data_IF_699835562084
#
_entry.id   IF_699835562084
#
_cell.length_a   1.000
_cell.length_b   1.000
_cell.length_c   1.000
_cell.angle_alpha   90.00
_cell.angle_beta   90.00
_cell.angle_gamma   90.00
#
_symmetry.space_group_name_H-M   'P 1'
#
loop_
_entity.id
_entity.type
_entity.pdbx_description
1 polymer ?
#
# COMPACT_ATOMS: atom_id res chain seq x y z
N UNK A 1 -2.01 -22.07 -11.36
CA UNK A 1 -0.98 -20.81 -12.08
C UNK A 1 -0.56 -20.35 -10.65
N UNK A 2 0.82 -19.68 -10.42
CA UNK A 2 0.73 -18.58 -9.72
C UNK A 2 0.95 -17.64 -9.53
N UNK A 3 0.39 -16.52 -9.49
CA UNK A 3 0.56 -15.22 -9.53
C UNK A 3 1.40 -14.35 -9.68
N UNK A 4 2.10 -13.30 -10.98
CA UNK A 4 2.94 -12.82 -10.96
C UNK A 4 3.56 -11.97 -10.05
N UNK A 5 2.97 -11.50 -8.97
CA UNK A 5 3.17 -10.46 -8.01
C UNK A 5 3.83 -11.68 -6.77
N UNK A 6 3.71 -12.79 -6.74
CA UNK A 6 3.94 -13.81 -5.87
C UNK A 6 5.41 -14.37 -6.62
N UNK A 7 5.38 -14.80 -7.59
CA UNK A 7 6.55 -15.23 -8.91
C UNK A 7 7.59 -14.42 -8.69
N UNK A 8 7.67 -13.19 -9.25
CA UNK A 8 8.32 -12.49 -9.34
C UNK A 8 8.60 -11.47 -7.78
N UNK A 9 8.26 -11.19 -7.00
CA UNK A 9 8.68 -10.89 -5.66
C UNK A 9 10.54 -10.69 -5.33
N UNK A 10 11.04 -9.99 -5.19
CA UNK A 10 12.13 -9.87 -5.22
C UNK A 10 13.17 -10.45 -4.19
N UNK A 11 14.04 -11.29 -4.14
CA UNK A 11 14.40 -12.25 -2.99
C UNK A 11 16.02 -11.71 -2.47
N UNK A 12 16.29 -10.48 -3.12
CA UNK A 12 17.64 -9.97 -2.44
C UNK A 12 17.30 -8.45 -2.45
N UNK A 13 18.23 -7.65 -2.82
CA UNK A 13 18.51 -6.39 -2.40
C UNK A 13 19.02 -5.98 -3.40
N UNK A 14 19.90 -6.97 -4.47
CA UNK A 14 19.67 -6.31 -6.10
C UNK A 14 18.78 -6.51 -6.86
N UNK A 15 17.58 -7.40 -6.40
CA UNK A 15 16.38 -7.38 -7.49
C UNK A 15 15.39 -6.13 -7.15
N UNK A 16 16.00 -5.74 -5.91
CA UNK A 16 14.38 -4.53 -6.02
C UNK A 16 14.23 -3.49 -6.66
N UNK A 17 13.35 -2.82 -7.21
CA UNK A 17 12.70 -1.92 -7.95
C UNK A 17 12.58 -0.69 -7.43
N UNK A 18 12.92 0.59 -7.54
CA UNK A 18 12.55 1.40 -6.50
C UNK A 18 12.88 1.48 -4.71
N UNK A 19 12.68 2.50 -4.01
CA UNK A 19 13.25 2.48 -2.62
C UNK A 19 14.44 2.82 -2.50
N UNK A 20 15.15 3.34 -3.29
CA UNK A 20 16.82 3.09 -3.35
C UNK A 20 17.28 3.60 -2.13
N UNK A 21 16.95 4.58 -1.05
CA UNK A 21 17.18 5.28 -0.08
C UNK A 21 16.95 4.13 1.02
N UNK A 22 16.05 3.60 1.11
CA UNK A 22 15.42 2.53 2.57
C UNK A 22 16.51 1.35 1.96
N UNK A 23 16.49 0.61 0.58
CA UNK A 23 17.50 -0.30 0.21
C UNK A 23 19.17 -0.21 0.75
N UNK A 24 19.20 1.09 0.24
CA UNK A 24 21.13 1.37 0.79
C UNK A 24 21.23 1.58 1.77
N UNK A 25 20.00 2.15 2.65
CA UNK A 25 20.50 1.90 4.78
C UNK A 25 20.35 0.87 4.99
N UNK A 26 19.73 -0.65 4.46
CA UNK A 26 19.66 -1.81 5.04
C UNK A 26 20.71 -2.07 5.03
N UNK A 27 21.60 -2.07 3.48
CA UNK A 27 22.55 -2.72 3.06
C UNK A 27 23.93 -2.13 3.90
N UNK A 28 23.69 -0.87 4.01
CA UNK A 28 24.80 -0.32 4.86
C UNK A 28 24.72 -1.18 6.58
N UNK A 29 23.63 -1.19 7.09
CA UNK A 29 23.38 -1.79 8.59
C UNK A 29 23.90 -3.15 8.27
N UNK A 30 23.71 -3.55 7.06
CA UNK A 30 23.94 -5.16 7.66
C UNK A 30 26.02 -5.59 6.96
N UNK A 31 26.51 -4.10 6.22
CA UNK A 31 27.98 -4.21 5.82
C UNK A 31 28.46 -4.03 7.31
N UNK A 32 28.00 -2.94 7.99
CA UNK A 32 28.05 -2.52 9.46
C UNK A 32 28.38 -3.41 10.51
N UNK A 33 27.31 -4.08 10.22
CA UNK A 33 26.44 -5.21 11.52
C UNK A 33 25.93 -4.05 12.07
N UNK A 34 25.29 -3.40 11.96
CA UNK A 34 24.57 -2.41 12.81
C UNK A 34 22.66 -2.53 13.17
N UNK A 35 22.23 -3.48 12.31
CA UNK A 35 21.08 -3.36 12.07
C UNK A 35 20.34 -4.07 13.31
N UNK A 36 19.08 -3.01 13.84
CA UNK A 36 18.39 -2.83 14.95
C UNK A 36 17.68 -4.65 14.96
N UNK A 37 17.36 -4.59 16.49
CA UNK A 37 16.47 -5.70 16.77
C UNK A 37 15.10 -5.41 16.15
N UNK A 38 14.67 -4.51 16.24
CA UNK A 38 13.39 -4.22 15.64
C UNK A 38 13.46 -2.77 14.67
N UNK A 39 12.74 -3.13 13.54
CA UNK A 39 12.81 -2.66 12.50
C UNK A 39 11.12 -2.38 12.09
N UNK A 40 11.03 -1.17 11.59
CA UNK A 40 9.17 -1.15 10.86
C UNK A 40 9.23 -0.21 9.75
N UNK A 41 9.00 -1.06 8.70
CA UNK A 41 8.52 -0.89 7.50
C UNK A 41 7.24 0.05 7.77
N UNK A 42 7.22 0.89 7.24
CA UNK A 42 5.79 1.62 6.96
C UNK A 42 5.94 2.59 5.62
N UNK A 43 4.71 2.34 4.92
CA UNK A 43 4.38 3.30 3.67
C UNK A 43 2.90 2.37 3.11
N UNK A 44 2.69 2.90 1.64
CA UNK A 44 1.24 2.21 1.16
C UNK A 44 1.14 0.82 0.85
N UNK A 45 -0.18 0.80 0.86
CA UNK A 45 -0.43 -1.08 0.51
C UNK A 45 0.18 -1.01 -1.13
N UNK A 46 0.87 -2.69 -1.11
CA UNK A 46 1.56 -3.15 -2.28
C UNK A 46 3.24 -2.26 -2.56
N UNK A 47 3.28 -1.72 -2.32
CA UNK A 47 4.92 -0.91 -2.56
C UNK A 47 6.48 -1.67 -1.69
N UNK A 48 5.95 -2.88 -1.24
CA UNK A 48 7.54 -4.06 -0.68
C UNK A 48 7.85 -3.99 0.66
N UNK A 49 7.16 -3.58 1.24
CA UNK A 49 7.36 -3.27 3.25
C UNK A 49 7.74 -4.97 3.54
N UNK A 50 6.27 -6.03 3.65
CA UNK A 50 6.78 -7.07 3.61
C UNK A 50 7.54 -8.18 2.67
N UNK A 51 8.07 -7.71 1.09
CA UNK A 51 9.19 -8.26 0.90
C UNK A 51 10.50 -7.66 1.19
N UNK A 52 10.59 -6.40 1.55
CA UNK A 52 12.15 -6.06 2.06
C UNK A 52 12.39 -6.73 3.92
N UNK A 53 11.20 -6.93 4.08
CA UNK A 53 11.05 -7.53 5.39
C UNK A 53 11.32 -9.47 5.24
N UNK A 54 11.34 -9.89 4.40
CA UNK A 54 11.42 -11.07 4.05
C UNK A 54 13.31 -11.30 3.04
N UNK A 55 13.48 -10.14 2.40
CA UNK A 55 14.65 -9.84 2.35
C UNK A 55 16.29 -9.96 3.52
N UNK A 56 15.04 -8.68 4.47
CA UNK A 56 16.08 -8.78 5.83
C UNK A 56 16.30 -10.13 6.13
N UNK A 57 15.12 -11.08 6.14
CA UNK A 57 15.41 -12.62 7.49
C UNK A 57 16.28 -13.34 6.13
N UNK A 58 16.41 -13.10 4.79
CA UNK A 58 17.35 -13.73 4.13
C UNK A 58 19.26 -13.59 4.14
N UNK A 59 18.74 -12.75 4.61
CA UNK A 59 20.31 -11.90 5.02
C UNK A 59 20.79 -11.51 5.97
N UNK A 60 19.48 -11.84 6.94
CA UNK A 60 19.92 -12.63 8.52
C UNK A 60 20.31 -14.11 8.45
N UNK A 61 20.38 -14.84 7.36
CA UNK A 61 20.11 -15.95 7.57
C UNK A 61 19.45 -17.20 8.19
N UNK A 62 18.07 -16.18 8.64
CA UNK A 62 17.40 -16.43 9.70
C UNK A 62 16.40 -18.29 8.44
N UNK A 63 16.62 -18.94 9.12
CA UNK A 63 15.48 -20.83 8.56
C UNK A 63 14.53 -20.28 8.79
N UNK A 64 13.51 -21.69 8.34
CA UNK A 64 12.08 -21.20 7.76
C UNK A 64 11.24 -21.66 9.16
N UNK A 65 12.30 -22.71 10.14
CA UNK A 65 11.39 -23.01 11.21
C UNK A 65 11.69 -21.77 12.46
N UNK A 66 12.58 -20.87 12.63
CA UNK A 66 12.88 -19.77 13.06
C UNK A 66 12.11 -18.78 12.84
N UNK A 67 11.67 -18.74 11.95
CA UNK A 67 10.86 -17.16 11.34
C UNK A 67 9.27 -17.86 11.16
N UNK A 68 8.67 -16.58 12.13
CA UNK A 68 7.27 -16.99 12.26
C UNK A 68 6.53 -15.33 11.86
N UNK A 69 5.41 -15.50 10.28
CA UNK A 69 5.16 -14.26 9.71
C UNK A 69 3.57 -14.51 10.63
N UNK A 70 2.92 -13.31 11.07
CA UNK A 70 1.79 -13.32 11.80
C UNK A 70 1.17 -12.00 11.29
N UNK A 71 0.02 -12.15 10.44
CA UNK A 71 -0.98 -10.83 10.76
C UNK A 71 -1.72 -9.94 11.29
N UNK A 72 -1.46 -9.23 11.96
CA UNK A 72 -2.33 -8.56 13.11
C UNK A 72 -3.76 -8.25 13.11
N UNK A 73 -4.10 -8.49 11.88
CA UNK A 73 -5.47 -8.64 11.10
C UNK A 73 -6.10 -9.57 12.00
N UNK A 74 -5.57 -10.92 11.83
CA UNK A 74 -5.84 -12.27 12.38
C UNK A 74 -5.65 -12.39 13.86
N UNK A 75 -4.56 -12.23 14.60
CA UNK A 75 -4.20 -11.94 15.50
C UNK A 75 -4.43 -10.54 16.65
N UNK A 76 -5.03 -9.98 16.90
CA UNK A 76 -5.47 -8.73 17.88
C UNK A 76 -5.41 -8.75 19.12
N UNK A 77 -4.91 -9.98 19.77
CA UNK A 77 -5.31 -9.93 21.31
C UNK A 77 -3.46 -10.27 21.85
N UNK A 78 -3.53 -9.74 23.45
CA UNK A 78 -2.28 -10.09 24.23
C UNK A 78 -2.24 -11.58 23.98
N UNK A 79 -2.70 -12.37 24.24
CA UNK A 79 -2.25 -13.87 24.24
C UNK A 79 -0.95 -14.22 23.19
N UNK A 80 -1.16 -14.08 21.66
CA UNK A 80 -0.17 -14.10 20.80
C UNK A 80 1.05 -13.38 21.52
N UNK A 81 0.95 -12.11 21.58
CA UNK A 81 2.22 -11.57 22.53
C UNK A 81 2.64 -12.14 23.32
N UNK A 82 1.94 -13.21 24.29
CA UNK A 82 2.60 -13.50 25.78
C UNK A 82 3.47 -14.66 24.30
N UNK A 83 2.71 -15.80 23.82
CA UNK A 83 3.32 -16.43 23.26
C UNK A 83 4.80 -15.96 22.39
N UNK A 84 4.84 -15.25 21.74
CA UNK A 84 5.82 -14.23 21.69
C UNK A 84 6.76 -14.08 22.40
N UNK A 85 6.53 -13.48 23.48
CA UNK A 85 7.69 -13.63 24.71
C UNK A 85 8.08 -14.64 25.25
N UNK A 86 7.58 -15.78 25.38
CA UNK A 86 7.83 -17.11 25.95
C UNK A 86 8.66 -17.56 24.68
N UNK A 87 8.39 -17.42 23.67
CA UNK A 87 9.30 -18.37 22.67
C UNK A 87 10.72 -17.77 21.53
N UNK A 88 10.47 -16.24 22.26
CA UNK A 88 12.18 -15.54 21.97
C UNK A 88 12.79 -16.12 23.20
N UNK A 89 13.00 -16.27 24.01
CA UNK A 89 13.96 -16.69 25.00
C UNK A 89 14.53 -17.80 24.25
N UNK A 90 13.75 -18.70 24.02
CA UNK A 90 14.09 -19.84 23.19
C UNK A 90 15.60 -20.19 22.35
N UNK A 91 16.80 -20.24 22.25
CA UNK A 91 17.79 -20.14 21.16
C UNK A 91 17.25 -20.39 20.03
N UNK A 92 17.72 -20.42 18.77
CA UNK A 92 17.14 -20.43 17.34
C UNK A 92 17.39 -22.00 17.68
N UNK A 93 16.61 -22.63 16.49
CA UNK A 93 16.75 -24.20 15.88
C UNK A 93 17.66 -23.88 14.54
N UNK A 94 17.05 -23.45 13.60
CA UNK A 94 18.14 -23.69 12.57
C UNK A 94 18.61 -21.91 12.03
N UNK A 95 19.84 -21.99 12.23
CA UNK A 95 20.36 -20.24 12.08
C UNK A 95 21.16 -19.83 13.02
N UNK A 96 21.54 -18.19 12.39
CA UNK A 96 22.14 -17.60 13.74
C UNK A 96 20.94 -17.19 14.16
N UNK A 97 19.71 -16.89 14.26
CA UNK A 97 18.53 -15.72 14.71
C UNK A 97 17.20 -16.20 14.91
N UNK A 98 16.26 -15.81 15.21
CA UNK A 98 14.68 -15.97 15.14
C UNK A 98 13.93 -14.96 14.52
N UNK A 99 13.27 -14.87 13.89
CA UNK A 99 12.61 -13.54 13.25
C UNK A 99 10.79 -13.64 14.09
N UNK A 100 9.97 -12.81 14.10
CA UNK A 100 9.25 -12.67 14.10
C UNK A 100 8.91 -11.43 13.09
N UNK A 101 7.70 -11.60 11.96
CA UNK A 101 7.54 -10.86 11.04
C UNK A 101 5.91 -10.25 11.77
N UNK A 102 5.71 -9.07 12.40
CA UNK A 102 4.20 -8.67 12.17
C UNK A 102 3.82 -8.13 11.35
N UNK A 103 3.02 -8.19 10.44
CA UNK A 103 2.36 -7.70 9.18
C UNK A 103 0.83 -6.70 9.65
N UNK A 104 0.49 -5.79 9.44
CA UNK A 104 -0.66 -4.78 9.56
C UNK A 104 -0.46 -4.51 11.07
N UNK A 105 0.46 -4.16 11.68
CA UNK A 105 0.73 -3.94 13.35
C UNK A 105 0.16 -2.82 13.66
N UNK A 106 -0.37 -2.19 12.47
CA UNK A 106 -1.53 -1.03 13.43
C UNK A 106 -3.01 -1.64 13.43
N UNK A 107 -3.37 -2.96 13.31
CA UNK A 107 -4.46 -3.47 13.45
C UNK A 107 -4.31 -4.46 14.97
N UNK A 108 -3.10 -4.02 15.83
CA UNK A 108 -3.22 -4.78 17.25
C UNK A 108 -4.17 -3.84 18.14
N UNK A 109 -4.72 -4.62 18.82
CA UNK A 109 -5.67 -4.02 20.18
C UNK A 109 -4.55 -3.37 20.95
N UNK A 110 -4.64 -2.33 21.59
CA UNK A 110 -4.53 -1.51 22.81
C UNK A 110 -3.22 -1.88 23.89
N UNK A 111 -4.05 -3.16 24.19
CA UNK A 111 -3.76 -3.91 25.33
C UNK A 111 -2.44 -5.15 24.25
N UNK A 112 -2.67 -5.43 23.39
CA UNK A 112 -1.32 -5.92 22.51
C UNK A 112 -0.69 -5.14 22.03
N UNK A 113 -0.65 -3.69 21.73
CA UNK A 113 0.26 -3.03 22.09
C UNK A 113 1.23 -2.30 22.97
N UNK A 114 0.48 -2.11 23.91
CA UNK A 114 1.11 -2.25 24.98
C UNK A 114 2.13 -3.76 25.97
N UNK A 115 1.31 -4.39 25.56
CA UNK A 115 2.40 -6.16 25.85
C UNK A 115 3.69 -6.07 25.12
N UNK A 116 3.15 -5.46 23.77
CA UNK A 116 4.09 -5.80 22.71
C UNK A 116 5.62 -4.99 23.44
N UNK A 117 5.65 -3.51 23.66
CA UNK A 117 6.46 -2.73 24.09
C UNK A 117 7.61 -3.38 24.90
N UNK A 118 7.20 -4.48 26.16
CA UNK A 118 8.23 -5.47 26.43
C UNK A 118 9.07 -6.22 25.91
N UNK A 119 8.42 -6.74 24.95
CA UNK A 119 9.34 -7.87 24.11
C UNK A 119 10.22 -6.85 23.27
N UNK A 120 9.77 -5.40 22.59
CA UNK A 120 10.77 -5.06 22.19
C UNK A 120 11.88 -3.99 22.95
N UNK A 121 11.84 -3.90 24.04
CA UNK A 121 13.23 -3.47 25.35
C UNK A 121 13.26 -4.83 25.58
N UNK A 122 13.30 -5.61 25.91
CA UNK A 122 13.61 -6.84 26.37
C UNK A 122 14.25 -7.86 25.51
N UNK A 123 14.65 -7.18 23.93
CA UNK A 123 14.75 -8.51 22.95
C UNK A 123 15.93 -8.89 22.89
N UNK A 124 16.10 -10.38 22.99
CA UNK A 124 17.29 -11.61 23.10
C UNK A 124 18.36 -10.34 21.88
N UNK A 125 19.54 -11.21 21.93
CA UNK A 125 20.28 -10.68 21.04
C UNK A 125 20.42 -11.53 19.55
N UNK A 126 19.73 -12.91 19.53
CA UNK A 126 19.64 -13.58 18.47
C UNK A 126 17.87 -13.56 17.89
N UNK A 127 16.84 -12.45 18.08
CA UNK A 127 15.95 -12.19 17.97
C UNK A 127 15.74 -11.17 17.41
N UNK A 128 14.85 -10.94 16.17
CA UNK A 128 14.46 -9.64 15.67
C UNK A 128 12.72 -9.43 15.22
N UNK A 129 12.56 -8.33 14.91
CA UNK A 129 11.00 -8.19 14.85
C UNK A 129 11.43 -7.17 13.53
N UNK A 130 10.54 -7.65 12.67
CA UNK A 130 10.04 -6.94 11.16
C UNK A 130 8.74 -6.60 11.49
N UNK A 131 8.11 -5.64 11.72
CA UNK A 131 7.19 -4.91 11.63
C UNK A 131 6.81 -4.19 10.50
N UNK A 132 5.32 -4.67 9.80
CA UNK A 132 5.16 -3.35 8.78
C UNK A 132 3.71 -3.11 9.39
N UNK A 133 3.49 -1.64 8.38
CA UNK A 133 1.88 -1.36 8.50
C UNK A 133 1.95 -0.50 7.81
N UNK A 134 0.70 0.02 7.43
CA UNK A 134 0.02 1.62 6.05
C UNK A 134 -0.59 2.37 6.46
N UNK A 135 -0.23 1.99 7.99
CA UNK A 135 -0.77 3.36 9.08
C UNK A 135 0.19 3.38 10.22
N UNK A 136 0.88 3.81 10.26
CA UNK A 136 2.24 4.51 11.31
C UNK A 136 1.61 4.98 12.62
N UNK A 137 0.54 5.86 11.98
CA UNK A 137 0.00 7.22 13.05
C UNK A 137 -0.98 6.17 14.08
N UNK A 138 -1.26 5.35 13.62
CA UNK A 138 -2.32 4.37 14.67
C UNK A 138 -1.82 3.48 15.44
N UNK A 139 -0.16 3.37 15.26
CA UNK A 139 0.95 3.01 16.37
C UNK A 139 1.12 3.77 17.48
N UNK A 140 0.92 3.20 18.86
CA UNK A 140 1.30 4.23 19.65
C UNK A 140 2.91 4.58 19.30
N UNK A 141 2.81 6.15 20.10
CA UNK A 141 4.54 6.74 19.95
C UNK A 141 5.27 5.86 20.52
N UNK A 142 5.22 5.02 21.41
CA UNK A 142 6.34 4.53 22.39
C UNK A 142 6.63 3.48 21.44
N UNK A 143 6.01 2.75 20.47
CA UNK A 143 6.47 1.31 20.02
C UNK A 143 7.22 2.61 18.78
N UNK A 144 6.76 3.35 18.53
CA UNK A 144 7.44 3.79 17.11
C UNK A 144 8.84 4.20 17.62
N UNK A 145 9.32 5.09 18.81
CA UNK A 145 10.50 5.42 19.46
C UNK A 145 11.33 4.10 19.49
N UNK A 146 10.91 2.78 19.89
CA UNK A 146 11.47 1.73 19.88
C UNK A 146 12.09 1.14 18.42
N UNK A 147 11.57 1.45 17.45
CA UNK A 147 11.69 0.88 16.24
C UNK A 147 12.68 1.63 15.13
N UNK A 148 13.32 1.34 14.40
CA UNK A 148 14.22 1.70 13.41
C UNK A 148 13.43 2.09 12.52
N UNK A 149 12.65 3.07 11.59
CA UNK A 149 11.62 3.58 10.90
C UNK A 149 12.05 3.21 9.44
N UNK A 150 11.71 2.28 8.66
CA UNK A 150 11.97 1.94 7.32
C UNK A 150 10.72 2.52 5.89
N UNK A 151 10.69 3.82 5.74
CA UNK A 151 10.25 4.20 4.39
C UNK A 151 9.99 3.85 3.24
N UNK A 152 9.08 3.13 3.14
CA UNK A 152 8.25 2.41 2.19
C UNK A 152 7.43 3.03 0.97
N UNK A 153 7.85 3.91 -0.18
CA UNK A 153 7.33 4.70 -0.60
C UNK A 153 6.95 4.33 -2.39
N UNK A 154 5.50 4.81 -3.16
CA UNK A 154 5.00 4.14 -4.00
C UNK A 154 6.38 4.42 -5.39
N UNK A 155 6.58 2.89 -6.00
CA UNK A 155 7.70 3.39 -7.10
C UNK A 155 6.80 4.29 -8.17
N UNK A 156 7.98 5.36 -8.65
CA UNK A 156 7.77 6.20 -9.82
C UNK A 156 7.13 5.68 -11.21
N UNK A 157 6.81 6.38 -11.96
CA UNK A 157 6.38 5.93 -13.23
C UNK A 157 7.44 4.78 -14.05
N UNK A 158 8.71 5.46 -14.06
CA UNK A 158 9.61 4.99 -14.65
C UNK A 158 9.76 3.51 -14.43
N UNK A 159 9.72 3.32 -12.94
CA UNK A 159 10.32 2.24 -11.83
C UNK A 159 8.85 0.91 -11.97
N UNK A 160 8.24 1.21 -12.41
CA UNK A 160 6.85 0.41 -12.51
C UNK A 160 7.19 0.08 -14.23
N UNK A 161 7.45 0.80 -15.24
CA UNK A 161 7.57 0.66 -16.37
C UNK A 161 8.80 -0.63 -16.46
N UNK A 162 9.66 -0.55 -15.63
CA UNK A 162 11.00 -0.89 -15.74
C UNK A 162 10.41 -2.22 -15.24
N UNK A 163 9.52 -2.51 -14.38
CA UNK A 163 9.62 -4.01 -13.70
C UNK A 163 8.38 -4.44 -14.65
N UNK A 164 7.31 -3.70 -15.24
CA UNK A 164 6.45 -4.36 -16.40
C UNK A 164 7.59 -5.07 -17.69
N UNK A 165 7.95 -3.89 -18.31
CA UNK A 165 8.90 -4.48 -19.51
C UNK A 165 9.78 -5.93 -18.50
N UNK A 166 10.47 -6.11 -17.37
CA UNK A 166 11.33 -7.09 -17.22
C UNK A 166 9.96 -7.96 -17.03
N UNK A 167 9.17 -8.29 -16.34
CA UNK A 167 8.30 -9.44 -16.24
C UNK A 167 7.26 -10.08 -17.35
N UNK A 168 7.42 -8.97 -18.77
CA UNK A 168 6.67 -9.18 -19.84
C UNK A 168 7.42 -10.37 -20.40
N UNK A 169 8.61 -9.80 -20.72
CA UNK A 169 10.25 -10.40 -21.37
C UNK A 169 10.57 -12.01 -20.93
N UNK A 170 10.06 -11.89 -19.34
CA UNK A 170 10.39 -13.32 -18.93
C UNK A 170 8.90 -14.17 -19.12
N UNK A 171 8.19 -13.63 -18.84
CA UNK A 171 6.98 -14.55 -19.26
C UNK A 171 6.39 -14.84 -20.62
N UNK A 172 7.20 -13.91 -21.71
CA UNK A 172 6.94 -13.88 -23.03
C UNK A 172 5.76 -13.39 -23.53
N UNK A 173 5.24 -12.23 -22.42
CA UNK A 173 4.04 -11.36 -22.92
C UNK A 173 4.21 -10.06 -24.02
N UNK A 174 3.75 -10.49 -24.94
CA UNK A 174 3.94 -9.36 -25.86
C UNK A 174 3.13 -8.24 -24.93
N UNK A 175 3.77 -6.57 -24.76
CA UNK A 175 3.01 -5.70 -24.09
C UNK A 175 3.61 -4.64 -24.70
N UNK A 176 2.54 -4.24 -25.40
CA UNK A 176 2.70 -2.79 -26.07
C UNK A 176 2.89 -1.59 -24.87
N UNK A 177 3.93 -0.51 -25.55
CA UNK A 177 4.13 0.69 -24.65
C UNK A 177 2.66 1.61 -24.24
N UNK A 178 1.55 1.66 -24.71
CA UNK A 178 0.50 2.07 -24.45
C UNK A 178 -0.63 1.27 -23.80
N UNK A 179 -0.29 0.24 -23.35
CA UNK A 179 -1.13 -0.42 -22.67
C UNK A 179 0.13 -0.69 -21.51
N UNK A 180 1.56 -0.51 -21.45
CA UNK A 180 2.11 -0.79 -20.58
C UNK A 180 1.76 0.53 -19.59
N UNK A 181 1.48 2.45 -20.06
CA UNK A 181 1.47 3.22 -20.11
C UNK A 181 0.00 3.45 -18.96
N UNK A 182 -1.10 2.70 -19.68
CA UNK A 182 -2.44 2.54 -19.13
C UNK A 182 -2.37 1.78 -17.59
N UNK A 183 -1.17 0.66 -17.59
CA UNK A 183 -1.18 -0.09 -16.18
C UNK A 183 -0.38 1.22 -15.67
N UNK A 184 0.92 1.64 -16.11
CA UNK A 184 1.49 2.81 -14.78
C UNK A 184 0.62 3.78 -14.25
N UNK A 185 -0.55 3.95 -14.95
CA UNK A 185 -1.34 5.16 -14.66
C UNK A 185 -2.35 4.81 -13.77
N UNK A 186 -2.95 3.68 -14.07
CA UNK A 186 -3.92 2.87 -12.96
C UNK A 186 -2.85 2.41 -12.04
N UNK A 187 -1.62 1.98 -11.99
CA UNK A 187 -1.72 1.14 -10.83
C UNK A 187 -1.19 1.90 -9.41
N UNK A 188 -1.13 3.20 -9.86
CA UNK A 188 -0.53 4.34 -8.35
C UNK A 188 0.67 4.07 -7.80
N UNK A 189 1.82 3.48 -8.64
CA UNK A 189 2.60 3.39 -8.12
C UNK A 189 3.01 2.22 -7.14
N UNK A 190 2.19 1.21 -7.15
CA UNK A 190 1.87 -0.06 -6.77
C UNK A 190 2.75 -1.43 -7.15
N UNK A 191 3.49 -1.63 -7.07
CA UNK A 191 4.30 -2.97 -7.54
C UNK A 191 3.54 -3.93 -7.47
N UNK A 192 2.67 -4.13 -6.71
CA UNK A 192 1.40 -5.30 -6.64
C UNK A 192 -0.04 -5.14 -7.65
N UNK A 193 -0.23 -4.15 -7.45
CA UNK A 193 -1.47 -3.34 -8.72
C UNK A 193 -1.06 -3.60 -10.04
N UNK A 194 0.18 -3.64 -10.13
CA UNK A 194 0.89 -3.73 -11.94
C UNK A 194 0.76 -4.65 -11.99
N UNK A 195 1.16 -5.77 -11.40
CA UNK A 195 1.43 -6.93 -11.68
C UNK A 195 0.53 -8.18 -11.73
N UNK A 196 -0.67 -7.64 -10.91
CA UNK A 196 -1.75 -8.12 -10.55
C UNK A 196 -2.53 -7.96 -12.75
N UNK A 197 -2.60 -6.60 -12.67
CA UNK A 197 -2.84 -6.40 -13.90
C UNK A 197 -2.24 -6.96 -15.32
N UNK A 198 -1.10 -6.61 -14.82
CA UNK A 198 -0.06 -7.49 -16.43
C UNK A 198 -1.03 -8.75 -16.16
N UNK A 199 -0.85 -9.73 -15.09
CA UNK A 199 -1.49 -11.06 -14.74
C UNK A 199 -2.79 -11.27 -15.58
N UNK A 200 -3.82 -10.03 -15.11
CA UNK A 200 -4.87 -10.07 -16.01
C UNK A 200 -4.95 -10.48 -17.57
N UNK A 201 -4.17 -10.09 -18.16
CA UNK A 201 -4.30 -9.04 -19.50
C UNK A 201 -3.11 -10.14 -20.26
N UNK A 202 -2.25 -10.66 -19.92
CA UNK A 202 -1.62 -11.96 -20.33
C UNK A 202 -2.41 -13.03 -21.15
N UNK A 203 -3.66 -13.53 -21.21
CA UNK A 203 -4.00 -14.45 -21.52
C UNK A 203 -5.57 -13.81 -22.37
N UNK A 204 -5.65 -12.55 -22.50
CA UNK A 204 -6.32 -11.17 -23.03
C UNK A 204 -5.80 -11.02 -24.44
N UNK A 205 -6.98 -11.29 -25.63
CA UNK A 205 -5.94 -10.85 -27.13
C UNK A 205 -5.79 -9.28 -27.45
N UNK A 206 -4.68 -9.29 -27.80
CA UNK A 206 -4.06 -8.11 -28.41
C UNK A 206 -4.65 -6.63 -28.08
N UNK A 207 -5.90 -6.56 -29.11
CA UNK A 207 -6.84 -6.08 -29.52
C UNK A 207 -7.50 -5.40 -28.42
N UNK A 208 -7.68 -6.35 -27.22
CA UNK A 208 -8.66 -6.29 -26.28
C UNK A 208 -8.16 -5.80 -24.78
N UNK A 209 -7.18 -6.05 -24.56
CA UNK A 209 -6.18 -5.86 -23.55
C UNK A 209 -6.02 -4.56 -23.17
N UNK A 210 -6.91 -3.15 -23.76
CA UNK A 210 -6.70 -1.61 -23.56
C UNK A 210 -7.70 -1.78 -22.70
N UNK A 211 -8.81 -2.18 -23.01
CA UNK A 211 -10.29 -1.78 -22.79
C UNK A 211 -10.58 -3.09 -21.40
N UNK A 212 -9.54 -3.80 -21.63
CA UNK A 212 -9.64 -5.15 -19.74
C UNK A 212 -8.85 -4.11 -18.44
N UNK A 213 -7.82 -2.98 -19.50
CA UNK A 213 -7.58 -2.23 -18.47
C UNK A 213 -7.84 -1.08 -18.18
N UNK A 214 -8.57 -0.63 -19.31
CA UNK A 214 -9.91 0.43 -19.01
C UNK A 214 -11.15 0.24 -18.39
N UNK A 215 -11.35 -0.74 -18.32
CA UNK A 215 -12.63 -1.03 -17.10
C UNK A 215 -12.31 -1.12 -15.73
N UNK A 216 -11.02 -0.97 -15.45
CA UNK A 216 -10.77 -1.37 -14.53
C UNK A 216 -10.19 0.10 -13.95
N UNK A 217 -9.77 1.02 -14.62
CA UNK A 217 -9.31 2.43 -14.89
C UNK A 217 -10.14 3.63 -14.61
N UNK A 218 -11.25 3.42 -15.65
CA UNK A 218 -12.46 4.06 -16.23
C UNK A 218 -12.98 4.60 -14.48
N UNK A 219 -13.39 3.17 -13.31
CA UNK A 219 -14.10 3.34 -12.55
C UNK A 219 -13.13 4.90 -11.52
N UNK A 220 -11.17 4.82 -11.88
CA UNK A 220 -10.77 5.57 -11.01
C UNK A 220 -10.90 6.70 -11.89
N UNK A 221 -10.72 7.14 -13.34
CA UNK A 221 -11.31 7.77 -14.41
C UNK A 221 -11.94 8.50 -14.16
N UNK A 222 -13.15 8.30 -14.14
CA UNK A 222 -14.43 8.55 -13.81
C UNK A 222 -14.65 9.42 -12.39
N UNK A 223 -13.83 9.25 -10.92
CA UNK A 223 -13.55 9.85 -9.96
C UNK A 223 -12.87 10.75 -9.80
N UNK A 224 -11.85 10.59 -11.16
CA UNK A 224 -11.03 11.81 -11.41
C UNK A 224 -11.60 13.21 -11.86
N UNK A 225 -12.47 12.75 -12.85
CA UNK A 225 -13.19 13.61 -14.06
C UNK A 225 -14.16 14.33 -12.75
N UNK A 226 -15.20 13.79 -12.47
CA UNK A 226 -16.16 13.86 -11.46
C UNK A 226 -15.55 15.21 -10.54
N UNK A 227 -14.20 14.75 -9.63
CA UNK A 227 -13.14 16.09 -9.76
C UNK A 227 -13.21 16.86 -9.47
N UNK A 228 -12.61 17.06 -10.87
CA UNK A 228 -12.18 18.11 -11.52
C UNK A 228 -13.26 18.82 -12.31
N UNK A 229 -14.35 18.30 -12.81
CA UNK A 229 -15.68 19.38 -12.99
C UNK A 229 -16.02 19.72 -11.78
N UNK A 230 -16.05 19.24 -10.15
CA UNK A 230 -16.45 20.05 -9.27
C UNK A 230 -15.48 20.79 -8.56
N UNK A 231 -14.02 21.05 -9.29
CA UNK A 231 -13.30 21.84 -8.80
C UNK A 231 -13.70 23.42 -9.81
N UNK A 232 -13.70 22.65 -11.32
CA UNK A 232 -13.99 23.67 -12.01
C UNK A 232 -14.92 24.71 -12.59
N UNK A 233 -15.94 24.04 -11.47
CA UNK A 233 -17.34 24.60 -11.19
C UNK A 233 -18.12 24.43 -12.49
N UNK A 234 -18.45 23.68 -12.77
CA UNK A 234 -18.67 23.33 -13.93
C UNK A 234 -20.06 23.01 -14.16
N UNK A 235 -20.83 23.85 -15.31
CA UNK A 235 -22.39 23.35 -15.18
C UNK A 235 -22.93 22.49 -14.51
N UNK A 236 -24.42 22.16 -14.13
CA UNK A 236 -25.15 21.16 -13.62
C UNK A 236 -25.03 19.95 -14.90
N UNK A 237 -25.38 20.68 -15.70
CA UNK A 237 -25.59 19.61 -16.97
C UNK A 237 -24.36 18.93 -17.39
N UNK A 238 -22.85 19.57 -16.74
CA UNK A 238 -22.00 18.92 -17.38
C UNK A 238 -21.78 17.59 -16.27
N UNK A 239 -21.84 17.81 -15.02
CA UNK A 239 -21.46 17.17 -14.02
C UNK A 239 -22.57 16.04 -13.73
N UNK A 240 -23.84 15.93 -14.72
CA UNK A 240 -25.05 15.25 -14.87
C UNK A 240 -24.69 14.84 -15.79
N UNK A 241 -24.10 14.77 -16.71
CA UNK A 241 -23.47 13.80 -18.06
C UNK A 241 -22.12 12.75 -17.27
N UNK A 242 -21.73 13.28 -16.07
CA UNK A 242 -20.64 12.61 -15.80
C UNK A 242 -21.31 11.50 -14.64
N UNK A 243 -22.29 11.80 -14.18
CA UNK A 243 -22.91 11.26 -13.30
C UNK A 243 -23.95 10.23 -13.67
N UNK A 244 -24.46 9.99 -15.00
CA UNK A 244 -25.17 9.05 -15.47
C UNK A 244 -24.36 8.13 -16.34
N UNK A 245 -22.93 8.33 -16.78
CA UNK A 245 -21.94 8.07 -16.99
C UNK A 245 -21.13 7.07 -15.73
N UNK A 246 -21.27 7.08 -14.68
CA UNK A 246 -20.67 6.48 -13.60
C UNK A 246 -20.78 4.89 -13.39
N UNK A 247 -20.02 3.87 -13.43
CA UNK A 247 -20.13 2.68 -13.16
C UNK A 247 -19.55 2.21 -11.94
N UNK A 248 -18.82 2.61 -11.24
CA UNK A 248 -18.16 2.82 -9.62
C UNK A 248 -19.46 3.12 -8.82
N UNK A 249 -19.13 2.28 -7.49
CA UNK A 249 -19.63 2.56 -6.67
C UNK A 249 -19.22 3.96 -5.76
N UNK A 250 -20.49 4.53 -5.27
CA UNK A 250 -20.78 5.96 -4.98
C UNK A 250 -19.48 5.87 -4.21
N UNK A 251 -19.19 5.48 -3.05
CA UNK A 251 -18.45 5.11 -1.66
C UNK A 251 -16.92 5.30 -2.65
N UNK A 252 -16.92 4.38 -3.32
CA UNK A 252 -15.15 4.70 -3.92
C UNK A 252 -15.09 5.81 -4.80
N UNK A 253 -16.70 6.57 -5.22
CA UNK A 253 -16.36 7.63 -5.80
C UNK A 253 -16.05 8.82 -4.79
N UNK A 254 -16.50 8.74 -3.75
CA UNK A 254 -16.26 9.42 -2.37
C UNK A 254 -14.84 10.15 -2.33
N UNK A 255 -14.65 8.64 -1.84
CA UNK A 255 -12.62 8.27 -1.80
C UNK A 255 -11.98 9.12 -2.81
N UNK A 256 -11.86 9.40 -3.62
CA UNK A 256 -11.51 9.57 -4.71
C UNK A 256 -11.82 11.07 -4.72
N UNK A 257 -12.49 11.52 -5.06
CA UNK A 257 -13.04 13.18 -4.17
C UNK A 257 -12.54 13.47 -3.25
N UNK A 258 -12.34 12.93 -1.99
CA UNK A 258 -11.93 13.27 -0.64
C UNK A 258 -10.52 13.42 -0.85
N UNK A 259 -9.34 12.53 -1.46
CA UNK A 259 -8.06 12.63 -1.42
C UNK A 259 -8.26 13.54 -2.47
N UNK A 260 -8.62 13.79 -3.92
CA UNK A 260 -7.97 14.75 -5.00
C UNK A 260 -8.40 16.35 -4.07
N UNK A 261 -9.77 16.23 -3.58
CA UNK A 261 -9.41 17.88 -2.86
C UNK A 261 -8.16 17.98 -1.68
N UNK A 262 -8.15 16.82 -0.88
CA UNK A 262 -7.04 16.58 0.36
C UNK A 262 -5.87 17.23 -0.69
N UNK A 263 -5.45 16.36 -1.71
CA UNK A 263 -4.29 16.79 -2.58
C UNK A 263 -3.94 18.40 -3.10
N UNK A 264 -5.09 19.05 -3.38
CA UNK A 264 -4.75 20.44 -3.71
C UNK A 264 -4.92 21.29 -2.25
N UNK A 265 -5.77 21.27 -1.38
CA UNK A 265 -5.39 21.94 0.09
C UNK A 265 -4.25 21.37 0.66
N UNK A 266 -3.32 20.66 0.42
CA UNK A 266 -2.03 20.50 0.51
C UNK A 266 -1.12 21.21 -0.17
N UNK A 267 -1.13 21.66 -1.25
CA UNK A 267 -0.45 22.18 -1.63
C UNK A 267 -0.32 24.35 -1.86
N UNK A 268 -2.11 24.15 -1.54
CA UNK A 268 -2.52 25.82 -1.79
C UNK A 268 -3.50 25.83 -1.46
N UNK A 269 -3.89 27.55 -0.95
CA UNK A 269 -5.47 27.87 -0.18
C UNK A 269 -6.65 27.98 -1.15
N UNK A 270 -7.45 26.81 -1.61
CA UNK A 270 -8.41 26.57 -2.47
C UNK A 270 -9.73 26.46 -2.30
N UNK A 271 -10.82 27.46 -1.68
CA UNK A 271 -12.08 27.41 -1.25
C UNK A 271 -12.98 26.35 -2.05
N UNK A 272 -12.72 26.38 -3.29
CA UNK A 272 -13.78 25.07 -4.13
C UNK A 272 -13.79 24.06 -3.36
N UNK A 273 -11.70 23.47 -3.61
CA UNK A 273 -11.66 22.36 -3.06
C UNK A 273 -12.19 21.96 -1.29
N UNK A 274 -12.14 23.19 -0.80
CA UNK A 274 -12.40 22.75 0.80
C UNK A 274 -13.77 22.52 0.87
N UNK A 275 -14.71 23.33 0.38
CA UNK A 275 -16.06 22.76 -0.05
C UNK A 275 -16.71 21.89 -0.59
N UNK A 276 -16.31 21.41 -1.77
CA UNK A 276 -16.65 19.85 -2.09
C UNK A 276 -15.94 18.88 -0.85
N UNK A 277 -14.34 19.05 -0.42
CA UNK A 277 -14.17 18.15 0.54
C UNK A 277 -15.45 18.15 1.59
N UNK A 278 -15.85 19.10 2.03
CA UNK A 278 -17.10 18.99 3.24
C UNK A 278 -18.48 18.36 2.64
N UNK A 279 -18.82 18.87 1.25
CA UNK A 279 -19.47 18.16 0.67
C UNK A 279 -19.40 16.41 0.45
N UNK A 280 -18.37 15.69 0.54
CA UNK A 280 -18.25 14.76 0.30
C UNK A 280 -17.66 13.79 1.84
N UNK A 281 -18.15 14.64 2.71
CA UNK A 281 -17.90 14.03 4.20
C UNK A 281 -18.46 13.03 5.07
N UNK A 282 -19.61 13.05 4.54
CA UNK A 282 -20.62 11.57 4.76
C UNK A 282 -20.46 10.69 4.24
N UNK A 283 -20.34 9.38 4.55
CA UNK A 283 -20.29 8.22 4.15
C UNK A 283 -21.93 8.08 3.32
N UNK A 284 -21.59 7.13 1.72
CA UNK A 284 -22.75 7.06 0.92
C UNK A 284 -23.32 5.66 1.01
N UNK A 285 -22.71 4.72 2.48
CA UNK A 285 -23.09 3.34 2.42
C UNK A 285 -24.55 3.08 2.57
N UNK A 286 -25.54 3.96 3.22
CA UNK A 286 -27.00 4.21 3.11
C UNK A 286 -27.28 4.40 2.18
N UNK A 287 -27.09 5.63 2.21
CA UNK A 287 -27.36 6.81 0.26
C UNK A 287 -27.15 6.24 -0.78
N UNK A 288 -26.23 5.52 -0.93
CA UNK A 288 -25.58 5.18 -2.10
C UNK A 288 -25.60 6.41 -3.28
N UNK A 289 -26.35 5.95 -4.68
CA UNK A 289 -26.06 6.93 -5.51
C UNK A 289 -27.15 8.26 -5.33
N UNK A 290 -27.90 8.34 -4.30
CA UNK A 290 -28.48 9.16 -3.57
C UNK A 290 -27.57 10.38 -3.23
N UNK A 291 -26.73 10.18 -2.06
CA UNK A 291 -25.96 10.39 -1.29
C UNK A 291 -25.13 11.27 -2.13
N UNK A 292 -24.09 10.31 -3.31
CA UNK A 292 -23.20 11.21 -3.93
C UNK A 292 -23.83 12.17 -5.12
N UNK A 293 -24.96 12.08 -5.38
CA UNK A 293 -25.89 13.03 -6.04
C UNK A 293 -26.32 14.54 -5.91
N UNK A 294 -26.91 14.29 -4.33
CA UNK A 294 -27.21 15.41 -3.59
C UNK A 294 -25.73 15.81 -3.15
N UNK A 295 -24.70 15.25 -2.65
CA UNK A 295 -23.26 15.93 -2.83
C UNK A 295 -22.65 16.24 -3.82
N UNK A 296 -22.62 16.26 -5.01
CA UNK A 296 -22.67 17.02 -6.26
C UNK A 296 -23.31 18.15 -6.24
N UNK A 297 -24.66 18.39 -6.33
CA UNK A 297 -25.40 19.07 -6.30
C UNK A 297 -25.16 20.23 -5.24
N UNK A 298 -24.69 20.25 -3.86
CA UNK A 298 -24.51 20.97 -2.94
C UNK A 298 -22.93 21.86 -3.61
N UNK A 299 -22.42 20.95 -3.96
CA UNK A 299 -21.17 21.33 -3.99
C UNK A 299 -21.13 22.24 -5.30
N UNK A 300 -21.56 22.29 -6.35
CA UNK A 300 -21.79 23.38 -7.31
C UNK A 300 -22.75 24.44 -7.01
N UNK A 301 -23.95 23.94 -6.59
CA UNK A 301 -24.66 25.55 -6.24
C UNK A 301 -24.83 26.60 -4.56
N UNK A 302 -24.12 25.22 -3.83
CA UNK A 302 -23.88 25.87 -2.37
C UNK A 302 -22.98 27.54 -2.80
N UNK A 303 -23.60 28.43 -1.62
CA UNK A 303 -22.93 29.68 -1.58
C UNK A 303 -21.49 29.76 -0.53
N UNK A 304 -20.66 30.06 -0.35
CA UNK A 304 -19.15 30.10 0.27
C UNK A 304 -19.37 31.68 1.00
#
# INVERSE_FOLDING_TARGET
MTELYKKYRPRSFKTVIGNTSTVLTLKNMFERKTLPHTLLFHGPSGCGKTTLARIVKKELGCGDIDFQELNCSDFRGIDTIREIRQNMMLSPINGPCRIWLLDEVHQMSPAGMNAALKIFEDTPSHVYFLLCTTDPQKLIKTIRTRCCEMPVEHLVSRDIMLLLKRVSKREEIELDDDVAEDIVDACEGSARSALVMLDKIKNIPKEQRAEAITKQGEEQREGIELCRALIQRKTWRDVTKILKGLKADPEKIRWSVMGYCKAILLKEKNNVAYHVLTCFEEPFYDSKENGLVGACYIAIHGEF
#
